data_IF_722671968153
#
_entry.id   IF_722671968153
#
_cell.length_a   1.000
_cell.length_b   1.000
_cell.length_c   1.000
_cell.angle_alpha   90.00
_cell.angle_beta   90.00
_cell.angle_gamma   90.00
#
_symmetry.space_group_name_H-M   'P 1'
#
loop_
_entity.id
_entity.type
_entity.pdbx_description
1 polymer ?
#
# COMPACT_ATOMS: atom_id res chain seq x y z
N UNK A 1 2.58 -30.89 19.15
CA UNK A 1 2.07 -29.70 18.63
C UNK A 1 2.37 -29.18 17.76
N UNK A 2 1.13 -29.23 16.68
CA UNK A 2 1.99 -28.17 15.55
C UNK A 2 0.99 -27.18 15.40
N UNK A 3 1.60 -26.11 15.87
CA UNK A 3 0.89 -24.76 15.79
C UNK A 3 0.70 -24.46 14.16
N UNK A 4 0.08 -24.35 13.63
CA UNK A 4 -0.12 -23.71 12.31
C UNK A 4 -0.55 -22.75 12.57
N UNK A 5 0.48 -21.66 12.44
CA UNK A 5 0.46 -20.42 12.97
C UNK A 5 -0.60 -19.70 11.32
N UNK A 6 -2.05 -19.25 11.54
CA UNK A 6 -2.92 -18.65 10.90
C UNK A 6 -1.79 -17.41 10.23
N UNK A 7 -1.21 -17.36 9.06
CA UNK A 7 -0.71 -16.04 8.84
C UNK A 7 -1.55 -15.57 8.04
N UNK A 8 -2.38 -14.70 8.96
CA UNK A 8 -2.99 -13.76 8.69
C UNK A 8 -1.87 -12.08 7.87
N UNK A 9 -2.34 -11.97 6.35
CA UNK A 9 -1.81 -10.94 5.53
C UNK A 9 -1.68 -9.89 6.64
N UNK A 10 -0.88 -9.09 6.98
CA UNK A 10 -1.15 -7.86 7.38
C UNK A 10 -1.59 -6.49 6.40
N UNK A 11 -2.53 -5.96 7.22
CA UNK A 11 -3.54 -4.76 6.66
C UNK A 11 -2.73 -3.64 6.35
N UNK A 12 -2.61 -2.63 5.43
CA UNK A 12 -2.68 -1.52 5.25
C UNK A 12 -3.47 -0.44 6.35
N UNK A 13 -2.90 0.25 7.43
CA UNK A 13 -3.94 1.04 8.45
C UNK A 13 -3.59 2.21 7.91
N UNK A 14 -2.65 3.06 7.42
CA UNK A 14 -2.53 4.59 6.51
C UNK A 14 -0.99 4.22 5.36
N UNK A 15 -1.48 4.76 4.52
CA UNK A 15 -0.48 5.49 3.75
C UNK A 15 0.35 6.89 3.32
N UNK A 16 1.31 7.13 3.12
CA UNK A 16 1.58 8.37 3.09
C UNK A 16 3.04 8.55 1.95
N UNK A 17 3.47 9.72 1.42
CA UNK A 17 4.04 9.93 -0.29
C UNK A 17 5.11 10.41 0.60
N UNK A 18 6.64 10.28 -0.21
CA UNK A 18 7.21 11.11 -0.16
C UNK A 18 7.96 11.47 -1.94
N UNK A 19 8.87 12.14 -2.17
CA UNK A 19 9.07 12.57 -3.68
C UNK A 19 9.01 11.34 -4.55
N UNK A 20 10.14 9.69 -3.54
CA UNK A 20 10.61 8.92 -4.53
C UNK A 20 9.66 7.28 -4.10
N UNK A 21 8.57 7.55 -2.83
CA UNK A 21 8.77 6.24 -2.13
C UNK A 21 7.36 6.32 -1.88
N UNK A 22 6.42 5.40 -1.54
CA UNK A 22 5.26 5.65 -0.65
C UNK A 22 5.42 4.49 0.43
N UNK A 23 4.99 4.70 1.77
CA UNK A 23 4.95 4.06 2.63
C UNK A 23 3.43 3.27 3.10
N UNK A 24 4.05 2.67 3.81
CA UNK A 24 2.41 1.78 4.04
C UNK A 24 2.74 1.13 5.59
N UNK A 25 2.12 1.74 6.34
CA UNK A 25 1.94 1.04 7.93
C UNK A 25 0.75 -0.10 8.35
N UNK A 26 1.07 -1.24 8.57
CA UNK A 26 0.49 -2.31 8.47
C UNK A 26 -0.08 -2.08 10.48
N UNK A 27 -1.37 -3.07 10.26
CA UNK A 27 -1.73 -3.29 11.66
C UNK A 27 -0.90 -3.60 12.55
N UNK A 28 -0.33 -4.59 12.25
CA UNK A 28 1.08 -4.79 13.31
C UNK A 28 2.33 -4.07 13.69
N UNK A 29 1.79 -2.49 13.30
CA UNK A 29 3.05 -1.67 13.42
C UNK A 29 4.21 -1.81 12.72
N UNK A 30 4.65 -2.54 11.82
CA UNK A 30 5.22 -2.59 10.46
C UNK A 30 5.29 -1.55 9.92
N UNK A 31 6.29 -0.55 9.35
CA UNK A 31 6.00 -0.15 7.71
C UNK A 31 6.91 -0.37 7.36
N UNK A 32 6.52 -0.19 5.40
CA UNK A 32 6.86 -0.57 4.45
C UNK A 32 6.99 0.48 3.64
N UNK A 33 8.50 0.65 3.09
CA UNK A 33 8.94 1.74 2.26
C UNK A 33 9.15 1.54 0.79
N UNK A 34 8.21 1.75 -0.30
CA UNK A 34 8.37 1.25 -1.41
C UNK A 34 8.96 2.28 -2.91
N UNK A 35 9.42 2.24 -3.45
CA UNK A 35 9.90 3.11 -4.52
C UNK A 35 8.83 3.50 -5.22
N UNK A 36 8.39 4.63 -5.50
CA UNK A 36 7.41 5.45 -6.58
C UNK A 36 7.78 4.61 -7.90
N UNK A 37 8.94 4.41 -8.43
CA UNK A 37 9.54 4.08 -9.82
C UNK A 37 9.33 2.60 -9.99
N UNK A 38 8.80 1.73 -8.75
CA UNK A 38 8.16 0.66 -9.56
C UNK A 38 6.96 0.27 -9.90
N UNK A 39 6.07 1.33 -10.23
CA UNK A 39 4.67 1.32 -10.41
C UNK A 39 4.61 2.83 -11.48
N UNK A 40 4.45 2.30 -12.54
CA UNK A 40 4.60 3.11 -13.93
C UNK A 40 3.55 4.30 -13.69
N UNK A 41 2.38 4.09 -13.44
CA UNK A 41 1.48 5.25 -12.78
C UNK A 41 1.50 6.17 -12.01
N UNK A 42 2.02 5.33 -10.68
CA UNK A 42 2.14 5.94 -9.45
C UNK A 42 3.58 6.77 -9.49
N UNK A 43 4.66 6.63 -10.58
CA UNK A 43 5.77 7.38 -10.55
C UNK A 43 5.24 8.70 -11.55
N UNK A 44 4.01 8.87 -12.24
CA UNK A 44 3.54 9.69 -13.34
C UNK A 44 2.62 10.53 -12.55
N UNK A 45 2.12 10.10 -11.73
CA UNK A 45 1.54 10.66 -10.77
C UNK A 45 2.01 12.21 -9.95
N UNK A 46 0.65 12.98 -10.13
CA UNK A 46 1.45 14.12 -9.42
C UNK A 46 0.96 13.92 -7.21
N UNK A 47 1.54 14.16 -6.77
CA UNK A 47 1.43 14.62 -5.10
C UNK A 47 0.04 14.40 -4.67
N UNK A 48 -0.84 15.48 -5.71
CA UNK A 48 -2.20 15.55 -5.29
C UNK A 48 -2.97 13.85 -5.53
N UNK A 49 -2.76 13.75 -6.87
CA UNK A 49 -3.32 12.39 -7.21
C UNK A 49 -3.17 11.58 -6.42
N UNK A 50 -1.89 11.38 -5.77
CA UNK A 50 -1.19 10.21 -4.95
C UNK A 50 -1.83 10.10 -3.75
N UNK A 51 -1.90 11.62 -3.19
CA UNK A 51 -2.96 11.70 -2.16
C UNK A 51 -4.09 11.43 -2.25
N UNK A 52 -4.88 11.21 -2.85
CA UNK A 52 -5.95 10.98 -3.63
C UNK A 52 -6.67 9.31 -3.54
N UNK A 53 -5.57 8.57 -2.56
CA UNK A 53 -6.29 6.91 -2.20
C UNK A 53 -6.84 6.28 -1.64
N UNK A 54 -7.68 5.46 -1.91
CA UNK A 54 -8.50 5.16 -0.72
C UNK A 54 -8.17 3.30 -0.34
N UNK A 55 -8.30 3.19 0.81
CA UNK A 55 -8.45 1.46 1.21
C UNK A 55 -9.33 0.80 0.74
N UNK A 56 -9.36 -0.43 0.30
CA UNK A 56 -10.28 -1.12 -0.06
C UNK A 56 -9.75 -2.55 0.78
N UNK A 57 -11.03 -3.66 0.82
CA UNK A 57 -10.76 -4.65 1.63
C UNK A 57 -10.36 -5.21 2.41
N UNK A 58 -11.07 -3.80 3.63
CA UNK A 58 -10.72 -3.14 4.48
C UNK A 58 -9.06 -3.21 4.85
N UNK A 59 -8.20 -2.61 3.80
CA UNK A 59 -7.07 -2.55 3.88
C UNK A 59 -5.70 -3.49 3.19
N UNK A 60 -6.94 -4.43 3.12
CA UNK A 60 -5.86 -5.14 2.07
C UNK A 60 -5.19 -4.50 0.50
N UNK A 61 -5.69 -3.76 0.19
CA UNK A 61 -5.36 -3.28 -0.85
C UNK A 61 -5.40 -1.82 -0.66
N UNK A 62 -5.16 -0.95 -1.77
CA UNK A 62 -4.92 0.80 -1.67
C UNK A 62 -5.25 0.73 -3.42
N UNK A 63 -6.35 1.96 -3.61
CA UNK A 63 -6.78 2.08 -4.83
C UNK A 63 -6.94 3.75 -5.12
N UNK A 64 -6.11 3.99 -6.39
CA UNK A 64 -6.52 5.10 -6.86
C UNK A 64 -6.99 5.61 -7.54
N UNK A 65 -8.13 6.25 -7.54
CA UNK A 65 -9.57 6.88 -8.39
C UNK A 65 -9.64 7.18 -10.03
N UNK A 66 -8.12 8.54 -9.42
CA UNK A 66 -7.88 9.60 -10.47
C UNK A 66 -6.67 8.24 -11.43
N UNK A 67 -5.94 7.53 -10.94
CA UNK A 67 -5.27 6.84 -11.62
C UNK A 67 -5.21 5.37 -12.45
N UNK A 68 -6.50 5.07 -11.97
CA UNK A 68 -7.49 3.62 -12.17
C UNK A 68 -6.47 2.26 -11.75
N UNK A 69 -5.78 2.72 -11.02
CA UNK A 69 -4.87 1.80 -9.92
C UNK A 69 -5.29 1.26 -8.65
N UNK A 70 -5.04 -0.40 -8.58
CA UNK A 70 -5.03 -1.28 -7.30
C UNK A 70 -4.01 -1.72 -7.39
N UNK A 71 -3.31 -1.64 -5.95
CA UNK A 71 -1.79 -2.22 -5.53
C UNK A 71 -2.84 -2.81 -4.12
N UNK A 72 -2.10 -4.36 -4.13
CA UNK A 72 -2.54 -5.25 -3.06
C UNK A 72 -1.35 -5.06 -1.87
N UNK A 73 -1.75 -5.31 -0.93
CA UNK A 73 -0.84 -4.72 0.01
C UNK A 73 0.14 -6.16 0.45
N UNK A 74 -0.50 -7.16 -0.25
CA UNK A 74 0.26 -8.65 -0.03
C UNK A 74 1.22 -8.75 -1.26
N UNK A 75 1.03 -7.66 -2.14
CA UNK A 75 2.16 -7.73 -3.54
C UNK A 75 3.54 -6.57 -2.52
N UNK A 76 3.13 -6.17 -1.53
CA UNK A 76 3.97 -5.43 -0.57
C UNK A 76 5.52 -6.27 0.04
N UNK A 77 4.83 -7.24 0.14
CA UNK A 77 5.84 -8.34 1.56
C UNK A 77 6.70 -9.45 0.57
#
# INVERSE_FOLDING_TARGET
MNISTIHKSPLAKKVWFDQTKFYVLLDDEREIGIPLEWFKKLKLASFEELSQYRLIGNGEGIHWEALDEDILVEALL
#
